data_IF_039488047938
#
_entry.id   IF_039488047938
#
_cell.length_a   1.000
_cell.length_b   1.000
_cell.length_c   1.000
_cell.angle_alpha   90.00
_cell.angle_beta   90.00
_cell.angle_gamma   90.00
#
_symmetry.space_group_name_H-M   'P 1'
#
loop_
_entity.id
_entity.type
_entity.pdbx_description
1 polymer ?
#
# COMPACT_ATOMS: atom_id res chain seq x y z
N UNK A 1 -62.92 21.33 19.22
CA UNK A 1 -61.75 21.64 17.49
C UNK A 1 -60.43 20.84 18.23
N UNK A 2 -60.03 19.58 18.69
CA UNK A 2 -58.80 18.86 18.88
C UNK A 2 -57.97 19.10 17.68
N UNK A 3 -56.73 20.22 17.99
CA UNK A 3 -55.75 19.94 17.25
C UNK A 3 -54.88 18.79 16.79
N UNK A 4 -54.31 18.45 15.77
CA UNK A 4 -54.05 16.93 15.63
C UNK A 4 -52.17 17.81 15.07
N UNK A 5 -51.09 17.98 16.09
CA UNK A 5 -50.04 18.22 16.12
C UNK A 5 -49.30 16.57 15.64
N UNK A 6 -49.13 16.49 14.27
CA UNK A 6 -48.11 16.10 13.36
C UNK A 6 -46.78 15.93 13.49
N UNK A 7 -46.13 15.06 14.15
CA UNK A 7 -44.44 15.39 14.21
C UNK A 7 -44.27 14.48 12.96
N UNK A 8 -43.29 15.63 12.46
CA UNK A 8 -42.56 15.44 11.33
C UNK A 8 -41.28 14.93 11.94
N UNK A 9 -41.20 13.74 11.61
CA UNK A 9 -39.77 12.63 12.02
C UNK A 9 -38.79 13.04 10.82
N UNK A 10 -38.28 13.83 10.90
CA UNK A 10 -36.95 14.10 9.81
C UNK A 10 -35.71 13.24 9.64
N UNK A 11 -36.25 12.01 9.25
CA UNK A 11 -34.87 10.78 9.20
C UNK A 11 -33.78 11.49 8.42
N UNK A 12 -32.68 11.96 9.19
CA UNK A 12 -31.53 12.59 8.97
C UNK A 12 -30.78 10.78 8.34
N UNK A 13 -30.96 10.49 7.22
CA UNK A 13 -30.38 9.43 6.96
C UNK A 13 -28.99 10.14 6.72
N UNK A 14 -27.80 9.86 8.00
CA UNK A 14 -26.72 10.48 7.19
C UNK A 14 -26.04 9.22 6.29
N UNK A 15 -26.09 9.55 5.18
CA UNK A 15 -25.01 8.93 4.10
C UNK A 15 -23.53 9.20 4.68
N UNK A 16 -22.98 8.48 5.48
CA UNK A 16 -21.64 8.88 5.22
C UNK A 16 -21.17 8.68 3.42
N UNK A 17 -21.17 9.34 3.30
CA UNK A 17 -20.02 9.30 1.93
C UNK A 17 -18.87 9.58 2.82
N UNK A 18 -17.89 8.27 2.39
CA UNK A 18 -16.27 8.14 2.82
C UNK A 18 -15.68 9.17 2.17
N UNK A 19 -15.78 10.41 2.28
CA UNK A 19 -14.87 11.13 1.83
C UNK A 19 -13.46 10.64 1.64
N UNK A 20 -12.77 10.67 0.68
CA UNK A 20 -11.65 10.10 0.49
C UNK A 20 -10.46 10.92 1.27
N UNK A 21 -9.89 10.57 2.21
CA UNK A 21 -8.92 11.30 2.66
C UNK A 21 -7.61 12.26 1.56
N UNK A 22 -6.72 12.89 2.19
CA UNK A 22 -5.66 13.52 1.11
C UNK A 22 -4.60 12.08 1.11
N UNK A 23 -3.95 12.14 -0.28
CA UNK A 23 -3.30 10.96 -0.29
C UNK A 23 -3.87 9.76 -0.84
N UNK A 24 -5.55 9.28 -0.88
CA UNK A 24 -6.23 8.12 -0.83
C UNK A 24 -6.51 8.31 -2.24
N UNK A 25 -7.20 6.91 -2.64
CA UNK A 25 -6.92 6.49 -3.99
C UNK A 25 -8.75 5.10 -4.06
N UNK A 26 -9.96 5.18 -4.51
CA UNK A 26 -10.41 4.49 -4.43
C UNK A 26 -10.70 4.00 -6.47
N UNK A 27 -10.95 3.03 -5.96
CA UNK A 27 -10.68 1.99 -7.67
C UNK A 27 -12.31 1.75 -8.11
N UNK A 28 -12.61 2.19 -9.29
CA UNK A 28 -13.47 1.91 -9.85
C UNK A 28 -13.77 0.53 -10.62
N UNK A 29 -14.63 -0.59 -10.01
CA UNK A 29 -14.24 -1.98 -10.30
C UNK A 29 -14.81 -1.88 -11.58
N UNK A 30 -15.59 -1.22 -12.15
CA UNK A 30 -16.25 -1.68 -13.19
C UNK A 30 -15.77 -1.07 -14.45
N UNK A 31 -14.57 -0.09 -14.48
CA UNK A 31 -13.40 0.44 -15.05
C UNK A 31 -12.38 -0.46 -15.98
N UNK A 32 -12.31 -1.70 -14.82
CA UNK A 32 -11.33 -2.56 -15.56
C UNK A 32 -10.87 -2.97 -17.02
N UNK A 33 -9.97 -3.10 -17.62
CA UNK A 33 -9.58 -3.53 -18.87
C UNK A 33 -8.39 -4.53 -19.23
N UNK A 34 -8.44 -5.37 -19.80
CA UNK A 34 -7.68 -6.29 -19.87
C UNK A 34 -6.91 -5.82 -21.03
N UNK A 35 -5.60 -6.18 -21.16
CA UNK A 35 -4.58 -5.64 -21.76
C UNK A 35 -4.01 -7.34 -22.51
N UNK A 36 -3.77 -7.11 -23.82
CA UNK A 36 -3.86 -8.21 -24.70
C UNK A 36 -3.53 -9.76 -23.18
N UNK A 37 -5.13 -10.22 -23.48
CA UNK A 37 -5.41 -10.93 -22.52
C UNK A 37 -5.00 -12.60 -23.38
N UNK A 38 -3.65 -13.47 -22.82
CA UNK A 38 -3.81 -14.75 -23.23
C UNK A 38 -4.79 -15.59 -21.86
N UNK A 39 -5.38 -15.86 -21.45
CA UNK A 39 -5.94 -16.59 -20.59
C UNK A 39 -5.98 -18.29 -20.41
N UNK A 40 -5.12 -18.51 -22.03
CA UNK A 40 -5.04 -19.94 -22.66
C UNK A 40 -3.20 -20.69 -22.25
N UNK A 41 -2.64 -19.86 -22.09
CA UNK A 41 -1.64 -19.56 -21.18
C UNK A 41 -1.23 -20.66 -19.93
N UNK A 42 -0.08 -21.46 -19.55
CA UNK A 42 0.10 -21.90 -18.76
C UNK A 42 0.51 -20.98 -17.60
N UNK A 43 0.02 -22.03 -15.99
CA UNK A 43 0.85 -20.80 -14.65
C UNK A 43 2.20 -21.59 -14.98
N UNK A 44 3.14 -20.36 -13.54
CA UNK A 44 2.88 -19.62 -13.91
C UNK A 44 2.24 -18.14 -14.57
N UNK A 45 1.21 -17.68 -15.13
CA UNK A 45 1.36 -16.81 -16.19
C UNK A 45 0.94 -14.67 -15.50
N UNK A 46 0.83 -14.04 -16.26
CA UNK A 46 1.59 -12.79 -16.26
C UNK A 46 0.06 -12.20 -16.45
N UNK A 47 -0.87 -11.56 -15.84
CA UNK A 47 -2.10 -10.65 -16.33
C UNK A 47 -1.97 -9.22 -16.29
N UNK A 48 -2.21 -8.41 -17.72
CA UNK A 48 -1.97 -7.18 -17.59
C UNK A 48 -3.14 -6.29 -17.74
N UNK A 49 -3.93 -5.52 -16.47
CA UNK A 49 -5.12 -4.49 -16.83
C UNK A 49 -4.88 -3.03 -16.66
N UNK A 50 -5.55 -2.78 -16.83
CA UNK A 50 -6.11 -0.78 -16.11
C UNK A 50 -7.68 -0.79 -15.51
N UNK A 51 -7.25 -0.23 -14.57
CA UNK A 51 -8.54 0.62 -13.94
C UNK A 51 -8.25 1.90 -14.20
N UNK A 52 -9.56 2.53 -13.34
CA UNK A 52 -9.98 4.03 -13.01
C UNK A 52 -9.89 4.14 -11.84
N UNK A 53 -9.06 5.13 -10.71
CA UNK A 53 -9.11 5.36 -9.45
C UNK A 53 -9.34 6.81 -9.63
N UNK A 54 -10.35 7.21 -8.33
CA UNK A 54 -10.71 8.35 -7.95
C UNK A 54 -9.53 8.46 -6.91
N UNK A 55 -8.74 9.50 -7.02
CA UNK A 55 -7.52 9.71 -6.03
C UNK A 55 -8.02 11.12 -5.51
N UNK A 56 -7.69 11.80 -4.47
CA UNK A 56 -7.78 12.76 -3.86
C UNK A 56 -6.18 13.53 -3.32
N UNK A 57 -6.34 14.58 -3.73
CA UNK A 57 -5.23 15.88 -2.86
C UNK A 57 -5.87 16.93 -2.66
N UNK A 58 -5.06 17.72 -1.54
CA UNK A 58 -5.71 18.72 -0.96
C UNK A 58 -6.73 19.78 -1.41
N UNK A 59 -6.82 19.81 -2.86
CA UNK A 59 -7.89 20.92 -3.04
C UNK A 59 -8.84 20.34 -4.32
N UNK A 60 -8.41 19.02 -4.70
CA UNK A 60 -9.06 18.42 -5.68
C UNK A 60 -8.70 16.96 -6.09
N UNK A 61 -9.92 16.08 -6.52
CA UNK A 61 -9.96 14.85 -6.95
C UNK A 61 -9.94 14.72 -8.52
N UNK A 62 -8.98 13.50 -8.70
CA UNK A 62 -9.04 13.35 -10.03
C UNK A 62 -9.37 11.62 -10.42
N UNK A 63 -9.33 11.84 -11.73
CA UNK A 63 -9.75 9.94 -12.34
C UNK A 63 -8.14 10.06 -12.54
N UNK A 64 -7.57 9.09 -12.28
CA UNK A 64 -6.21 8.61 -13.05
C UNK A 64 -6.33 7.38 -13.52
N UNK A 65 -5.69 6.63 -14.35
CA UNK A 65 -5.26 5.30 -15.37
C UNK A 65 -4.45 4.53 -14.71
N UNK A 66 -4.93 3.19 -13.79
CA UNK A 66 -3.72 2.74 -13.65
C UNK A 66 -3.47 1.82 -14.00
N UNK A 67 -2.56 1.32 -14.73
CA UNK A 67 -2.14 -0.32 -15.10
C UNK A 67 -1.17 -1.16 -13.81
N UNK A 68 -1.71 -2.25 -14.16
CA UNK A 68 -1.45 -3.24 -12.84
C UNK A 68 -0.97 -4.64 -13.94
N UNK A 69 -0.19 -5.53 -13.44
CA UNK A 69 0.35 -6.17 -13.63
C UNK A 69 0.70 -7.23 -12.94
N UNK A 70 -0.70 -8.43 -12.62
CA UNK A 70 -0.12 -9.30 -11.49
C UNK A 70 -0.08 -10.92 -12.43
N UNK A 71 1.16 -11.89 -11.15
CA UNK A 71 1.25 -13.05 -11.38
C UNK A 71 0.17 -14.10 -10.75
N UNK A 72 -0.42 -14.81 -11.77
CA UNK A 72 -1.17 -15.96 -11.52
C UNK A 72 -0.90 -17.73 -11.34
N UNK A 73 -0.81 -18.05 -9.92
CA UNK A 73 -0.43 -19.21 -9.94
C UNK A 73 -1.32 -20.51 -9.95
N UNK A 74 -2.35 -20.24 -10.15
CA UNK A 74 -3.12 -21.04 -10.07
C UNK A 74 -4.66 -21.02 -10.62
N UNK A 75 -5.63 -21.56 -10.72
CA UNK A 75 -7.26 -21.20 -11.15
C UNK A 75 -7.63 -20.33 -10.18
N UNK A 76 -7.59 -20.43 -8.73
CA UNK A 76 -8.20 -20.03 -7.50
C UNK A 76 -7.26 -18.57 -7.63
N UNK A 77 -5.97 -18.60 -8.00
CA UNK A 77 -5.98 -17.09 -8.16
C UNK A 77 -5.83 -16.03 -9.15
N UNK A 78 -6.54 -16.47 -10.36
CA UNK A 78 -6.74 -16.34 -11.47
C UNK A 78 -8.23 -15.59 -11.22
N UNK A 79 -9.12 -16.10 -10.07
CA UNK A 79 -10.38 -15.85 -9.83
C UNK A 79 -10.43 -14.63 -8.68
N UNK A 80 -9.14 -14.51 -8.32
CA UNK A 80 -9.11 -13.52 -7.08
C UNK A 80 -8.10 -12.67 -6.92
N UNK A 81 -7.10 -12.94 -7.70
CA UNK A 81 -5.80 -11.68 -7.92
C UNK A 81 -5.94 -10.66 -9.16
N UNK A 82 -6.98 -11.56 -10.36
CA UNK A 82 -6.90 -10.29 -11.42
C UNK A 82 -7.73 -8.97 -10.66
N UNK A 83 -7.65 -7.99 -9.80
CA UNK A 83 -8.48 -6.75 -9.79
C UNK A 83 -7.87 -6.23 -9.68
N UNK A 84 -8.77 -4.89 -9.74
CA UNK A 84 -8.11 -3.10 -9.64
C UNK A 84 -7.60 -3.06 -8.09
N UNK A 85 -6.52 -2.41 -7.57
CA UNK A 85 -5.93 -2.27 -5.84
C UNK A 85 -7.33 -1.79 -5.13
N UNK A 86 -7.54 -1.79 -4.06
CA UNK A 86 -8.36 -2.00 -3.50
C UNK A 86 -9.89 -2.61 -3.33
N UNK A 87 -9.60 -3.11 -4.28
CA UNK A 87 -10.96 -4.22 -4.06
C UNK A 87 -10.94 -5.80 -3.67
N UNK A 88 -11.55 -5.98 -2.80
CA UNK A 88 -12.00 -7.49 -2.23
C UNK A 88 -13.40 -8.05 -2.73
N UNK A 89 -12.76 -9.33 -3.13
CA UNK A 89 -13.63 -10.24 -2.79
C UNK A 89 -13.75 -11.36 -2.11
N UNK A 90 -15.03 -11.92 -2.05
CA UNK A 90 -15.82 -12.97 -1.26
C UNK A 90 -15.85 -14.61 -2.03
N UNK A 91 -15.64 -15.26 -0.90
CA UNK A 91 -15.96 -16.98 -2.06
C UNK A 91 -17.54 -16.72 -1.72
N UNK A 92 -18.41 -17.42 -2.36
CA UNK A 92 -19.55 -17.61 -2.59
C UNK A 92 -19.72 -19.39 -3.12
N UNK A 93 -21.14 -19.51 -3.31
CA UNK A 93 -21.27 -20.88 -3.60
C UNK A 93 -20.75 -21.06 -4.70
N UNK A 94 -20.68 -20.21 -5.79
CA UNK A 94 -20.68 -20.30 -7.11
C UNK A 94 -19.13 -19.93 -7.99
N UNK A 95 -18.54 -19.45 -6.65
CA UNK A 95 -16.61 -18.87 -6.83
C UNK A 95 -16.57 -17.68 -6.00
N UNK A 96 -16.28 -16.59 -6.76
CA UNK A 96 -15.66 -15.40 -5.91
C UNK A 96 -16.54 -14.35 -6.85
N UNK A 97 -16.79 -13.51 -5.74
CA UNK A 97 -17.52 -12.71 -6.12
C UNK A 97 -17.25 -11.44 -5.22
N UNK A 98 -17.76 -9.94 -6.13
CA UNK A 98 -18.03 -8.67 -5.58
C UNK A 98 -17.90 -8.08 -3.95
N UNK A 99 -17.39 -8.30 -2.99
CA UNK A 99 -17.22 -7.51 -2.36
C UNK A 99 -17.86 -6.01 -1.71
N UNK A 100 -16.51 -5.38 -1.81
CA UNK A 100 -16.17 -4.19 -1.60
C UNK A 100 -15.38 -3.30 -2.10
N UNK A 101 -15.17 -2.00 -2.12
CA UNK A 101 -13.82 -1.35 -2.41
C UNK A 101 -13.48 -0.74 -1.00
N UNK A 102 -12.43 -1.07 -0.83
CA UNK A 102 -11.79 0.06 0.21
C UNK A 102 -10.72 0.60 -0.37
N UNK A 103 -10.47 2.19 0.25
CA UNK A 103 -9.06 2.94 -0.23
C UNK A 103 -7.93 2.58 0.36
N UNK A 104 -6.94 3.24 -0.78
CA UNK A 104 -5.62 2.41 -0.49
C UNK A 104 -4.74 4.27 -0.54
N UNK A 105 -3.39 4.24 0.18
CA UNK A 105 -2.77 5.45 -0.12
C UNK A 105 -1.99 5.46 -1.21
N UNK A 106 -1.70 6.74 -1.80
CA UNK A 106 -1.50 6.17 -3.54
C UNK A 106 0.29 5.97 -3.54
N UNK A 107 1.00 6.33 -2.76
CA UNK A 107 2.28 5.68 -2.63
C UNK A 107 2.49 4.17 -2.28
N UNK A 108 1.03 3.60 -1.82
CA UNK A 108 1.49 1.99 -1.90
C UNK A 108 1.15 1.19 -2.92
N UNK A 109 0.60 1.75 -4.24
CA UNK A 109 0.31 1.39 -5.47
C UNK A 109 1.66 1.11 -5.84
N UNK A 110 1.55 0.10 -6.81
CA UNK A 110 2.77 -0.53 -7.98
C UNK A 110 2.08 -0.15 -8.97
N UNK A 111 1.71 1.31 -9.29
CA UNK A 111 1.87 1.96 -10.12
C UNK A 111 2.48 3.29 -10.75
N UNK A 112 3.63 3.23 -11.25
CA UNK A 112 4.06 4.77 -11.70
C UNK A 112 3.38 5.77 -12.26
N UNK A 113 2.36 6.03 -13.02
CA UNK A 113 1.31 6.57 -12.81
C UNK A 113 1.01 7.35 -11.82
N UNK A 114 0.22 6.54 -11.12
CA UNK A 114 0.11 7.13 -9.67
C UNK A 114 0.41 7.31 -9.02
N UNK A 115 1.76 7.19 -8.56
CA UNK A 115 2.91 7.41 -7.65
C UNK A 115 3.99 8.92 -8.41
N UNK A 116 3.76 9.04 -9.75
CA UNK A 116 4.07 10.40 -10.25
C UNK A 116 2.61 11.57 -10.20
N UNK A 117 1.72 11.23 -10.14
CA UNK A 117 0.43 11.98 -10.23
C UNK A 117 0.94 12.84 -8.53
N UNK A 118 1.27 11.73 -7.47
CA UNK A 118 0.57 11.91 -6.13
C UNK A 118 2.53 13.22 -5.86
N UNK A 119 3.35 12.58 -6.70
CA UNK A 119 4.47 13.62 -6.46
C UNK A 119 3.94 15.35 -7.22
N UNK A 120 3.37 15.33 -8.30
CA UNK A 120 2.93 16.16 -9.24
C UNK A 120 2.12 17.29 -8.43
N UNK A 121 1.04 16.62 -7.48
CA UNK A 121 0.35 17.03 -6.37
C UNK A 121 0.65 17.52 -4.98
N UNK A 122 2.35 17.61 -5.18
CA UNK A 122 2.71 17.34 -3.49
C UNK A 122 2.39 16.81 -2.49
N UNK A 123 1.71 15.83 -2.34
CA UNK A 123 1.51 14.71 -1.46
C UNK A 123 2.28 14.15 -0.81
N UNK A 124 2.32 14.79 0.37
CA UNK A 124 3.53 14.46 1.35
C UNK A 124 3.20 12.46 1.99
N UNK A 125 4.53 12.29 2.31
CA UNK A 125 4.51 10.55 2.82
C UNK A 125 3.78 10.43 4.54
N UNK A 126 4.07 11.68 4.99
CA UNK A 126 3.89 11.27 6.48
C UNK A 126 2.22 11.70 6.57
N UNK A 127 1.61 11.61 6.00
CA UNK A 127 -0.47 11.92 6.41
C UNK A 127 -0.73 10.66 6.91
N UNK A 128 -1.93 11.35 7.39
CA UNK A 128 -3.26 10.73 8.06
C UNK A 128 -3.30 8.80 7.06
N UNK A 129 -3.53 9.07 5.52
CA UNK A 129 -3.73 7.74 5.04
C UNK A 129 -2.96 6.97 5.32
N UNK A 130 -1.79 7.33 5.02
CA UNK A 130 -0.21 6.52 5.66
C UNK A 130 0.12 5.81 6.89
N UNK A 131 -1.19 6.53 7.84
CA UNK A 131 -0.91 5.72 9.05
C UNK A 131 -0.55 4.59 9.26
N UNK A 132 -1.68 3.52 8.52
CA UNK A 132 -1.48 2.02 8.27
C UNK A 132 -0.55 1.61 7.87
N UNK A 133 -0.08 1.95 6.83
CA UNK A 133 1.52 1.55 6.49
C UNK A 133 2.42 2.04 7.30
N UNK A 134 1.97 3.48 8.46
CA UNK A 134 3.75 3.57 9.34
C UNK A 134 3.44 2.63 10.29
N UNK A 135 2.52 2.10 10.73
CA UNK A 135 2.11 1.24 11.98
C UNK A 135 2.34 -0.20 11.06
N UNK A 136 2.47 -0.73 10.01
CA UNK A 136 2.94 -2.02 9.93
C UNK A 136 4.52 -1.90 9.48
N UNK A 137 4.91 -0.96 9.27
CA UNK A 137 6.79 -0.36 9.01
C UNK A 137 7.01 -1.11 10.76
N UNK A 138 6.65 0.05 11.65
CA UNK A 138 7.06 -0.17 12.73
C UNK A 138 6.78 -1.62 13.26
N UNK A 139 5.75 -2.44 13.16
CA UNK A 139 5.39 -4.03 13.29
C UNK A 139 6.65 -4.88 12.93
N UNK A 140 6.83 -4.37 11.20
CA UNK A 140 7.83 -5.38 10.79
C UNK A 140 9.38 -4.92 11.64
N UNK A 141 9.57 -3.77 11.97
CA UNK A 141 10.96 -3.27 11.65
C UNK A 141 11.25 -4.15 13.82
N UNK A 142 10.45 -4.12 14.64
CA UNK A 142 10.23 -4.91 15.57
C UNK A 142 10.67 -5.98 15.45
N UNK A 143 9.93 -6.97 14.75
CA UNK A 143 9.88 -8.64 14.94
C UNK A 143 11.30 -8.75 14.14
N UNK A 144 11.60 -7.40 13.09
CA UNK A 144 13.19 -8.16 12.42
C UNK A 144 14.05 -7.48 13.47
N UNK A 145 14.21 -6.68 13.70
CA UNK A 145 15.43 -6.78 15.07
C UNK A 145 15.20 -7.14 16.07
N UNK A 146 14.45 -7.87 16.20
CA UNK A 146 14.39 -8.62 17.39
C UNK A 146 15.11 -10.04 17.17
N UNK A 147 14.47 -10.66 15.94
CA UNK A 147 15.14 -11.50 15.26
C UNK A 147 16.60 -11.54 15.66
N UNK A 148 17.20 -10.28 14.48
CA UNK A 148 18.55 -10.15 14.60
C UNK A 148 18.91 -9.50 16.15
N UNK A 149 18.32 -9.31 16.97
CA UNK A 149 18.85 -9.38 18.28
C UNK A 149 19.61 -10.64 18.55
N UNK A 150 18.99 -12.06 18.48
CA UNK A 150 19.29 -13.06 18.64
C UNK A 150 20.35 -13.80 17.64
N UNK A 151 20.41 -13.31 16.65
CA UNK A 151 21.18 -13.69 15.76
C UNK A 151 22.62 -12.94 16.11
N UNK A 152 22.39 -11.42 16.42
CA UNK A 152 23.78 -10.88 16.77
C UNK A 152 24.34 -11.76 18.10
N UNK A 153 23.84 -12.43 18.90
CA UNK A 153 24.50 -13.20 20.11
C UNK A 153 26.51 -13.44 19.24
N UNK A 154 25.85 -14.20 17.89
CA UNK A 154 26.88 -14.64 17.19
C UNK A 154 27.74 -13.80 15.97
N UNK A 155 26.70 -12.82 15.48
CA UNK A 155 27.27 -11.85 14.40
C UNK A 155 27.21 -10.31 14.65
N UNK A 156 28.58 -9.96 14.89
CA UNK A 156 28.45 -8.62 14.82
C UNK A 156 27.51 -7.34 13.96
N UNK A 157 27.41 -7.82 12.61
CA UNK A 157 26.32 -7.45 11.72
C UNK A 157 24.82 -7.59 11.52
N UNK A 158 24.50 -8.53 12.54
CA UNK A 158 23.13 -8.56 12.70
C UNK A 158 22.93 -7.68 14.02
N UNK A 159 24.05 -7.80 15.01
CA UNK A 159 23.89 -6.60 16.60
C UNK A 159 23.81 -5.92 16.05
N UNK A 160 24.33 -4.91 15.18
CA UNK A 160 24.57 -3.53 14.40
C UNK A 160 23.15 -3.24 13.74
N UNK A 161 22.56 -4.13 12.85
CA UNK A 161 21.23 -3.94 12.66
C UNK A 161 20.31 -4.03 13.21
N UNK A 162 20.03 -5.01 14.39
CA UNK A 162 19.08 -4.81 15.19
C UNK A 162 19.17 -3.34 16.06
N UNK A 163 20.35 -3.17 16.44
CA UNK A 163 20.30 -1.49 17.04
C UNK A 163 19.74 -0.44 16.35
N UNK A 164 20.13 -0.49 14.96
CA UNK A 164 19.53 0.54 13.67
C UNK A 164 17.53 0.09 13.41
N UNK A 165 17.72 -1.34 13.68
CA UNK A 165 16.08 -1.17 13.19
C UNK A 165 15.06 -0.93 14.12
N UNK A 166 15.41 -0.76 15.53
CA UNK A 166 14.81 -0.62 16.58
C UNK A 166 14.81 0.66 17.10
N UNK A 167 15.81 1.10 17.19
CA UNK A 167 16.17 2.24 16.96
C UNK A 167 15.20 3.13 15.98
N UNK A 168 15.37 3.23 14.76
CA UNK A 168 14.38 3.38 13.74
C UNK A 168 12.49 2.89 14.46
N UNK A 169 12.35 1.79 14.74
CA UNK A 169 11.03 1.71 15.54
C UNK A 169 10.64 2.53 16.53
N UNK A 170 11.28 2.62 17.29
CA UNK A 170 11.06 3.53 18.44
C UNK A 170 10.64 5.06 17.83
N UNK A 171 11.59 5.97 17.17
CA UNK A 171 11.49 6.94 16.68
C UNK A 171 10.24 7.11 16.02
N UNK A 172 9.72 6.19 15.07
CA UNK A 172 8.51 6.14 14.48
C UNK A 172 6.97 6.19 15.02
N UNK A 173 6.29 7.28 14.95
CA UNK A 173 6.06 8.26 13.26
C UNK A 173 6.69 9.21 13.68
N UNK A 174 7.14 10.01 15.12
CA UNK A 174 7.58 11.42 15.14
C UNK A 174 8.78 11.71 14.85
N UNK A 175 9.80 10.53 14.32
CA UNK A 175 10.93 11.16 13.95
C UNK A 175 11.83 9.94 12.36
N UNK A 176 11.54 10.62 11.48
CA UNK A 176 11.64 9.46 10.26
C UNK A 176 13.08 9.88 9.84
N UNK A 177 13.86 10.66 10.14
CA UNK A 177 15.48 11.13 9.74
C UNK A 177 16.37 9.93 9.66
N UNK A 178 16.28 8.95 10.34
CA UNK A 178 16.73 7.71 10.38
C UNK A 178 16.47 6.65 9.25
N UNK A 179 15.37 6.86 8.95
CA UNK A 179 14.85 5.66 7.95
C UNK A 179 14.78 6.37 6.83
N UNK A 180 14.57 7.60 6.20
CA UNK A 180 14.56 8.55 5.34
C UNK A 180 16.14 8.64 4.65
N UNK A 181 17.25 8.43 5.71
CA UNK A 181 18.53 8.34 5.58
C UNK A 181 18.99 7.30 4.72
N UNK A 182 18.22 5.94 5.21
CA UNK A 182 18.67 4.90 4.64
C UNK A 182 17.83 4.61 3.28
N UNK A 183 16.22 5.16 3.30
CA UNK A 183 15.43 5.52 2.09
C UNK A 183 16.86 5.99 0.95
N UNK A 184 17.21 7.20 1.09
CA UNK A 184 18.18 7.90 0.15
C UNK A 184 19.07 7.23 -0.31
N UNK A 185 20.29 6.73 0.41
CA UNK A 185 21.17 5.51 0.11
C UNK A 185 20.31 4.45 -0.65
N UNK A 186 19.49 3.55 -0.44
CA UNK A 186 18.81 2.60 -1.54
C UNK A 186 18.43 3.34 -2.73
N UNK A 187 17.43 4.56 -2.79
CA UNK A 187 18.05 5.11 -4.25
C UNK A 187 19.09 5.55 -5.02
N UNK A 188 19.94 6.14 -3.87
CA UNK A 188 21.64 6.78 -4.60
C UNK A 188 21.84 4.95 -5.11
N UNK A 189 21.56 3.82 -4.33
CA UNK A 189 22.10 2.64 -5.04
C UNK A 189 21.39 2.35 -6.14
N UNK A 190 19.94 2.49 -6.72
CA UNK A 190 19.21 2.20 -8.13
C UNK A 190 18.53 0.98 -7.50
N UNK A 191 18.15 1.13 -5.80
CA UNK A 191 17.49 -0.18 -5.60
C UNK A 191 18.51 -1.44 -5.51
N UNK A 192 19.56 -1.53 -5.94
CA UNK A 192 20.25 -2.54 -5.63
C UNK A 192 21.24 -2.99 -4.54
N UNK A 193 20.72 -3.44 -3.47
CA UNK A 193 21.90 -3.85 -2.37
C UNK A 193 22.36 -4.81 -2.80
N UNK A 194 23.69 -4.91 -2.71
CA UNK A 194 25.35 -5.23 -2.18
C UNK A 194 25.06 -6.94 -1.06
N UNK A 195 25.00 -7.97 -1.84
CA UNK A 195 25.26 -9.22 -1.15
C UNK A 195 26.27 -9.00 0.14
N UNK A 196 26.72 -8.69 0.32
CA UNK A 196 27.58 -8.47 1.51
C UNK A 196 27.02 -8.27 3.27
N UNK A 197 27.23 -8.98 3.46
CA UNK A 197 26.56 -9.16 4.82
C UNK A 197 26.60 -8.35 6.23
N UNK A 198 26.84 -7.01 5.61
CA UNK A 198 27.34 -6.34 6.73
C UNK A 198 25.97 -5.56 7.38
N UNK A 199 25.83 -4.84 8.46
CA UNK A 199 25.12 -4.28 8.93
C UNK A 199 23.94 -3.00 7.94
N UNK A 200 25.26 -2.65 7.68
CA UNK A 200 24.27 -1.43 6.44
C UNK A 200 23.47 -2.23 5.22
N UNK A 201 23.90 -3.27 4.76
CA UNK A 201 22.90 -4.20 3.99
C UNK A 201 21.74 -4.88 4.45
N UNK A 202 21.72 -5.23 5.75
CA UNK A 202 21.18 -6.16 6.00
C UNK A 202 19.77 -4.86 6.54
N UNK A 203 20.21 -3.47 7.01
CA UNK A 203 18.99 -3.01 7.53
C UNK A 203 18.11 -1.74 5.98
N UNK A 204 19.04 -2.11 5.00
CA UNK A 204 18.57 -1.44 4.04
C UNK A 204 17.70 -2.82 2.72
N UNK A 205 18.35 -4.44 3.56
CA UNK A 205 17.14 -4.99 2.67
C UNK A 205 15.46 -4.96 3.36
N UNK A 206 15.82 -4.83 4.17
CA UNK A 206 14.69 -4.71 5.24
C UNK A 206 13.40 -3.39 4.91
N UNK A 207 14.42 -2.47 4.80
CA UNK A 207 13.75 -0.95 4.19
C UNK A 207 13.06 -1.25 3.38
N UNK A 208 13.57 -1.91 2.44
CA UNK A 208 13.60 -2.39 1.28
C UNK A 208 12.23 -2.81 0.59
N UNK A 209 11.91 -4.03 1.23
CA UNK A 209 11.08 -4.99 1.69
C UNK A 209 9.40 -4.22 2.16
N UNK A 210 9.67 -3.48 3.47
CA UNK A 210 8.96 -2.75 4.15
C UNK A 210 8.53 -1.59 4.02
N UNK A 211 9.06 -0.66 3.60
CA UNK A 211 8.83 0.84 3.42
C UNK A 211 8.83 0.92 1.87
N UNK A 212 8.18 0.14 1.36
CA UNK A 212 8.52 0.47 -0.59
C UNK A 212 7.53 1.71 -0.76
N UNK A 213 6.68 2.08 -0.01
CA UNK A 213 5.88 3.34 -0.52
C UNK A 213 6.37 4.59 0.37
N UNK A 214 7.42 4.44 0.48
CA UNK A 214 8.27 5.96 1.14
C UNK A 214 9.84 5.99 -0.79
N UNK A 215 9.73 4.96 -1.59
CA UNK A 215 10.60 5.09 -2.55
C UNK A 215 9.87 5.93 -3.69
N UNK A 216 10.33 6.81 -3.83
CA UNK A 216 9.81 8.12 -5.26
C UNK A 216 10.03 7.54 -6.61
N UNK A 217 10.75 6.59 -6.73
CA UNK A 217 9.83 5.34 -7.95
C UNK A 217 10.83 4.06 -8.12
#
# INVERSE_FOLDING_TARGET
MKRLILPIFILLCSAELWALEVGECLADPQSKKYINPDFSAPYPKKISFTCRYECQAENQSQILLGKRTVEVRSLKDEARIPVCLGVEVKQTAWGYDFDRVDPFFIYSADMPALKKWAREQAIELDIASSAHLMQKLKENLKQVGQAYEIAGQNSEAFREASMILLDIEQSLPENTEVLDFYITKIEELNKIIPYELNAQNLVMRVLFGSANWRFKN
#
